data_IF_410456777343
#
_entry.id   IF_410456777343
#
_cell.length_a   1.000
_cell.length_b   1.000
_cell.length_c   1.000
_cell.angle_alpha   90.00
_cell.angle_beta   90.00
_cell.angle_gamma   90.00
#
_symmetry.space_group_name_H-M   'P 1'
#
loop_
_entity.id
_entity.type
_entity.pdbx_description
1 polymer ?
#
# COMPACT_ATOMS: atom_id res chain seq x y z
N UNK A 1 0.36 -16.05 14.69
CA UNK A 1 1.22 -14.98 15.21
C UNK A 1 1.92 -14.14 13.49
N UNK A 2 0.77 -12.77 13.78
CA UNK A 2 1.45 -12.22 12.59
C UNK A 2 1.73 -11.05 13.37
N UNK A 3 3.26 -10.76 13.70
CA UNK A 3 3.88 -10.22 13.98
C UNK A 3 4.33 -8.88 13.09
N UNK A 4 3.45 -8.66 11.79
CA UNK A 4 3.31 -8.08 10.67
C UNK A 4 4.24 -7.00 9.73
N UNK A 5 5.37 -6.31 11.22
CA UNK A 5 6.09 -5.38 10.25
C UNK A 5 5.12 -4.31 10.69
N UNK A 6 3.42 -4.20 11.04
CA UNK A 6 2.79 -3.05 10.55
C UNK A 6 3.14 -1.61 11.73
N UNK A 7 3.32 -0.33 10.72
CA UNK A 7 3.97 1.06 11.49
C UNK A 7 3.05 1.98 11.03
N UNK A 8 2.07 1.97 10.31
CA UNK A 8 0.89 2.69 10.20
C UNK A 8 -0.42 2.12 9.50
N UNK A 9 -1.29 2.47 10.02
CA UNK A 9 -2.64 2.10 9.69
C UNK A 9 -3.39 3.54 9.77
N UNK A 10 -4.38 4.00 8.37
CA UNK A 10 -5.06 4.92 7.99
C UNK A 10 -6.01 4.43 7.13
N UNK A 11 -7.15 5.86 7.20
CA UNK A 11 -7.95 5.61 6.02
C UNK A 11 -7.78 7.04 5.37
N UNK A 12 -7.67 6.90 3.83
CA UNK A 12 -7.80 7.93 3.31
C UNK A 12 -9.08 7.61 1.68
N UNK A 13 -9.56 8.60 1.57
CA UNK A 13 -10.94 8.51 0.39
C UNK A 13 -11.51 7.43 0.94
N UNK A 14 -12.08 6.63 1.80
CA UNK A 14 -13.28 5.54 1.93
C UNK A 14 -11.84 4.20 1.38
N UNK A 15 -10.55 4.39 1.33
CA UNK A 15 -9.62 3.16 1.44
C UNK A 15 -8.71 3.09 2.66
N UNK A 16 -8.99 2.02 3.07
CA UNK A 16 -7.98 1.71 4.44
C UNK A 16 -6.90 1.09 4.01
N UNK A 17 -5.71 1.67 4.09
CA UNK A 17 -4.49 1.75 3.92
C UNK A 17 -3.65 1.23 4.99
N UNK A 18 -2.76 0.08 5.17
CA UNK A 18 -1.89 -0.78 6.33
C UNK A 18 -0.44 -0.83 5.44
N UNK A 19 0.14 -0.32 6.46
CA UNK A 19 1.78 0.17 6.23
C UNK A 19 2.57 -0.77 6.79
N UNK A 20 3.16 -1.43 5.87
CA UNK A 20 4.41 -2.81 6.89
C UNK A 20 5.55 -2.71 6.46
N UNK A 21 6.85 -2.67 7.26
CA UNK A 21 7.89 -2.39 6.72
C UNK A 21 8.32 -3.72 7.04
N UNK A 22 9.27 -4.17 6.43
CA UNK A 22 9.94 -5.67 6.81
C UNK A 22 11.45 -4.76 7.36
N UNK A 23 12.07 -5.54 7.97
CA UNK A 23 13.03 -5.24 9.39
C UNK A 23 13.98 -4.28 8.40
N UNK A 24 14.37 -3.13 8.72
CA UNK A 24 15.67 -2.85 7.89
C UNK A 24 16.78 -3.46 7.98
N UNK A 25 17.49 -3.77 6.47
CA UNK A 25 18.49 -4.38 6.68
C UNK A 25 19.88 -3.95 6.72
N UNK A 26 20.89 -4.38 7.09
CA UNK A 26 22.39 -3.56 7.41
C UNK A 26 22.45 -2.58 6.17
N UNK A 27 22.92 -1.36 6.02
CA UNK A 27 23.20 -0.15 5.57
C UNK A 27 21.85 0.37 4.72
N UNK A 28 21.15 0.74 5.59
CA UNK A 28 19.79 1.63 5.50
C UNK A 28 18.87 1.29 3.65
N UNK A 29 18.97 -0.21 3.42
CA UNK A 29 17.78 -0.94 3.03
C UNK A 29 16.71 -0.88 3.22
N UNK A 30 15.63 -0.86 3.17
CA UNK A 30 14.61 -0.98 3.68
C UNK A 30 13.67 -1.25 2.74
N UNK A 31 12.34 -2.84 2.99
CA UNK A 31 11.47 -3.18 2.10
C UNK A 31 10.42 -3.02 2.82
N UNK A 32 9.30 -2.96 2.07
CA UNK A 32 7.99 -2.73 2.93
C UNK A 32 6.41 -2.49 1.61
N UNK A 33 5.08 -2.68 2.09
CA UNK A 33 4.24 -2.50 1.40
C UNK A 33 3.12 -2.14 1.54
N UNK A 34 2.25 -1.39 1.47
CA UNK A 34 0.93 -0.53 1.89
C UNK A 34 -0.43 -1.56 0.85
N UNK A 35 -0.82 -2.17 1.50
CA UNK A 35 -1.91 -2.92 1.38
C UNK A 35 -2.70 -1.90 1.54
N UNK A 36 -3.88 -2.20 0.36
CA UNK A 36 -5.10 -1.15 -0.04
C UNK A 36 -6.31 -1.86 0.06
N UNK A 37 -7.47 -1.43 0.97
CA UNK A 37 -8.64 -2.09 1.04
C UNK A 37 -9.66 -0.94 0.89
N UNK A 38 -10.81 -1.60 -0.11
CA UNK A 38 -11.86 -0.94 0.09
C UNK A 38 -13.14 -1.69 -0.30
N UNK A 39 -14.49 -1.14 0.96
CA UNK A 39 -15.11 -2.30 1.55
C UNK A 39 -14.99 -3.07 2.13
N UNK A 40 -14.46 -3.17 2.70
CA UNK A 40 -13.45 -4.68 2.99
C UNK A 40 -12.82 -5.55 2.13
N UNK A 41 -12.46 -5.18 0.59
CA UNK A 41 -12.13 -6.29 -0.38
C UNK A 41 -10.17 -5.33 -0.49
N UNK A 42 -9.40 -6.80 -0.01
CA UNK A 42 -8.23 -5.89 -0.85
C UNK A 42 -7.61 -5.82 -2.46
N UNK A 43 -7.79 -4.74 -2.56
CA UNK A 43 -8.09 -4.45 -3.86
C UNK A 43 -6.20 -4.45 -4.67
N UNK A 44 -5.72 -3.66 -3.82
CA UNK A 44 -3.94 -3.57 -4.39
C UNK A 44 -3.10 -3.60 -3.26
N UNK A 45 -1.70 -4.20 -3.24
CA UNK A 45 -0.39 -4.26 -3.26
C UNK A 45 0.62 -3.04 -3.28
N UNK A 46 0.83 -1.94 -2.32
CA UNK A 46 1.75 -0.91 -3.11
C UNK A 46 3.25 -1.36 -2.57
N UNK A 47 4.12 -1.93 -3.14
CA UNK A 47 5.13 -2.48 -2.35
C UNK A 47 6.41 -1.37 -2.95
N UNK A 48 7.44 -1.01 -1.96
CA UNK A 48 8.65 -0.28 -2.06
C UNK A 48 9.72 -1.32 -1.34
N UNK A 49 10.95 -0.81 -2.14
CA UNK A 49 12.32 -1.72 -1.40
C UNK A 49 13.17 -0.43 -2.33
N UNK A 50 13.94 0.22 -1.36
CA UNK A 50 14.74 1.44 -1.56
C UNK A 50 16.11 1.37 -0.94
N UNK A 51 16.93 2.48 -0.48
CA UNK A 51 17.61 2.88 0.53
C UNK A 51 16.60 4.15 1.39
N UNK A 52 16.20 4.03 3.03
CA UNK A 52 16.09 4.88 3.46
C UNK A 52 16.91 4.76 4.88
N UNK A 53 16.94 6.33 5.32
CA UNK A 53 18.08 7.01 6.31
C UNK A 53 17.23 6.17 7.46
N UNK A 54 15.76 5.77 7.62
CA UNK A 54 15.15 5.08 8.84
C UNK A 54 13.63 4.56 8.26
N UNK A 55 13.00 3.73 9.32
CA UNK A 55 11.73 3.28 8.81
C UNK A 55 10.57 4.44 8.66
N UNK A 56 11.19 5.73 9.43
CA UNK A 56 9.65 6.80 9.33
C UNK A 56 9.90 7.10 7.61
N UNK A 57 10.59 7.69 7.26
CA UNK A 57 10.82 7.78 6.10
C UNK A 57 10.58 6.63 5.09
N UNK A 58 10.76 5.49 5.21
CA UNK A 58 10.58 4.48 4.18
C UNK A 58 8.36 4.12 4.37
N UNK A 59 8.17 4.60 5.48
CA UNK A 59 6.59 4.77 6.10
C UNK A 59 5.98 5.82 5.39
N UNK A 60 6.13 6.77 5.21
CA UNK A 60 5.95 7.99 4.72
C UNK A 60 6.25 8.03 3.26
N UNK A 61 7.37 7.29 2.87
CA UNK A 61 6.91 6.74 1.22
C UNK A 61 5.63 6.02 0.75
N UNK A 62 5.66 4.76 1.56
CA UNK A 62 4.60 3.91 1.18
C UNK A 62 3.26 4.97 1.41
N UNK A 63 3.42 5.81 2.32
CA UNK A 63 1.78 6.44 2.40
C UNK A 63 1.72 7.51 1.01
N UNK A 64 2.90 7.92 0.55
CA UNK A 64 2.65 9.11 -0.66
C UNK A 64 2.24 8.08 -1.40
N UNK A 65 2.83 6.88 -1.71
CA UNK A 65 2.54 6.26 -3.06
C UNK A 65 1.09 5.50 -2.85
N UNK A 66 0.84 5.43 -1.95
CA UNK A 66 -0.72 4.68 -1.29
C UNK A 66 -1.78 5.56 -1.73
N UNK A 67 -1.80 6.63 -1.67
CA UNK A 67 -2.29 7.96 -1.69
C UNK A 67 -2.47 8.22 -3.16
N UNK A 68 -1.22 8.49 -3.72
CA UNK A 68 -1.12 8.64 -5.03
C UNK A 68 -2.09 7.35 -6.03
N UNK A 69 -1.67 6.03 -5.62
CA UNK A 69 -2.50 5.54 -6.63
C UNK A 69 -4.11 5.38 -6.25
N UNK A 70 -4.21 5.45 -4.99
CA UNK A 70 -5.92 6.04 -4.98
C UNK A 70 -6.50 7.08 -5.53
N UNK A 71 -5.49 8.07 -5.32
CA UNK A 71 -6.14 9.16 -6.41
C UNK A 71 -5.82 8.97 -7.94
N UNK A 72 -5.19 8.12 -8.56
CA UNK A 72 -5.30 7.53 -9.98
C UNK A 72 -5.92 6.70 -10.67
N UNK A 73 -6.21 5.71 -9.20
CA UNK A 73 -7.27 5.00 -9.26
C UNK A 73 -8.77 5.57 -9.34
N UNK A 74 -9.19 6.44 -8.29
CA UNK A 74 -9.84 7.46 -8.51
C UNK A 74 -10.17 8.05 -9.96
N UNK A 75 -8.99 8.15 -10.47
CA UNK A 75 -9.14 8.92 -11.99
C UNK A 75 -9.39 8.65 -13.16
N UNK A 76 -9.13 6.74 -12.94
CA UNK A 76 -9.61 5.95 -13.86
C UNK A 76 -11.13 5.89 -14.29
N UNK A 77 -11.22 6.29 -15.55
CA UNK A 77 -12.77 5.96 -15.84
C UNK A 77 -12.88 4.68 -15.64
N UNK A 78 -13.85 4.33 -14.49
CA UNK A 78 -14.32 2.61 -14.27
C UNK A 78 -15.29 2.22 -15.01
N UNK A 79 -15.13 2.60 -16.27
CA UNK A 79 -15.88 2.22 -17.16
C UNK A 79 -15.78 0.79 -17.70
N UNK A 80 -15.32 -0.09 -16.76
CA UNK A 80 -15.16 -1.48 -16.76
C UNK A 80 -15.99 -2.61 -16.21
N UNK A 81 -17.25 -2.72 -16.88
CA UNK A 81 -18.32 -3.60 -16.80
C UNK A 81 -17.41 -5.29 -17.64
N UNK A 82 -16.22 -5.40 -16.56
CA UNK A 82 -15.52 -6.62 -16.84
C UNK A 82 -16.75 -7.49 -16.45
N UNK A 83 -17.66 -8.09 -16.79
CA UNK A 83 -18.49 -9.43 -17.28
C UNK A 83 -17.60 -9.75 -17.65
N UNK A 84 -16.39 -10.62 -16.82
CA UNK A 84 -16.38 -11.98 -16.73
C UNK A 84 -17.18 -13.11 -17.14
N UNK A 85 -18.31 -13.41 -18.35
CA UNK A 85 -19.06 -14.62 -17.80
C UNK A 85 -17.98 -15.72 -18.02
N UNK A 86 -18.50 -16.64 -16.98
CA UNK A 86 -17.90 -17.88 -16.03
C UNK A 86 -17.53 -18.56 -17.64
N UNK A 87 -16.87 -19.35 -17.73
CA UNK A 87 -17.05 -20.08 -19.13
C UNK A 87 -17.29 -21.52 -18.34
#
# INVERSE_FOLDING_TARGET
MNDDGEVRRFVYEAWEVRVCLNAVAVEGQASGHADLWRDGEHKCRVALTGRFDDATSASDALERKAKAWVDDWKARDHSGETGFTSL
#
